data_IF_948908771920
#
_entry.id   IF_948908771920
#
_cell.length_a   1.000
_cell.length_b   1.000
_cell.length_c   1.000
_cell.angle_alpha   90.00
_cell.angle_beta   90.00
_cell.angle_gamma   90.00
#
_symmetry.space_group_name_H-M   'P 1'
#
loop_
_entity.id
_entity.type
_entity.pdbx_description
1 polymer ?
#
# COMPACT_ATOMS: atom_id res chain seq x y z
N UNK A 1 -31.84 2.65 5.88
CA UNK A 1 -30.91 2.80 6.72
C UNK A 1 -29.68 3.49 5.68
N UNK A 2 -29.29 4.49 6.18
CA UNK A 2 -28.78 5.84 5.19
C UNK A 2 -27.17 5.12 4.58
N UNK A 3 -26.28 5.12 3.42
CA UNK A 3 -25.34 5.09 2.35
C UNK A 3 -24.35 5.74 3.70
N UNK A 4 -24.89 7.34 3.86
CA UNK A 4 -24.03 7.73 5.10
C UNK A 4 -23.74 7.22 6.33
N UNK A 5 -23.93 6.20 6.87
CA UNK A 5 -23.60 5.17 8.11
C UNK A 5 -22.86 4.28 7.55
N UNK A 6 -22.96 4.04 6.83
CA UNK A 6 -21.71 3.05 6.22
C UNK A 6 -20.32 3.34 5.77
N UNK A 7 -20.43 4.98 5.07
CA UNK A 7 -19.07 5.81 5.04
C UNK A 7 -18.53 6.18 6.33
N UNK A 8 -19.39 6.13 7.50
CA UNK A 8 -18.94 6.78 8.27
C UNK A 8 -18.24 5.70 9.49
N UNK A 9 -18.19 4.54 9.23
CA UNK A 9 -18.10 3.51 10.29
C UNK A 9 -16.96 2.97 9.33
N UNK A 10 -16.64 3.05 7.79
CA UNK A 10 -15.53 3.37 7.19
C UNK A 10 -14.44 3.80 7.02
N UNK A 11 -14.76 5.67 7.48
CA UNK A 11 -13.72 6.24 8.22
C UNK A 11 -13.55 6.28 9.22
N UNK A 12 -14.10 5.76 10.33
CA UNK A 12 -13.83 5.15 11.69
C UNK A 12 -12.91 4.09 11.51
N UNK A 13 -12.95 2.97 10.81
CA UNK A 13 -12.44 2.28 10.63
C UNK A 13 -10.57 2.42 9.96
N UNK A 14 -10.65 3.33 8.77
CA UNK A 14 -9.42 3.58 8.31
C UNK A 14 -8.68 4.79 9.52
N UNK A 15 -9.29 5.58 10.25
CA UNK A 15 -8.59 6.64 11.38
C UNK A 15 -8.21 5.36 12.61
N UNK A 16 -9.16 4.58 12.50
CA UNK A 16 -8.02 3.10 13.91
C UNK A 16 -7.23 2.71 13.13
N UNK A 17 -7.07 2.26 12.01
CA UNK A 17 -6.17 1.53 11.16
C UNK A 17 -4.87 2.11 11.36
N UNK A 18 -4.77 3.38 11.35
CA UNK A 18 -4.13 4.95 11.05
C UNK A 18 -3.13 4.97 12.59
N UNK A 19 -3.96 5.09 13.01
CA UNK A 19 -3.42 5.37 14.63
C UNK A 19 -2.79 3.89 15.31
N UNK A 20 -3.32 2.67 15.22
CA UNK A 20 -2.92 1.55 14.97
C UNK A 20 -1.27 1.39 14.53
N UNK A 21 -1.55 1.45 13.16
CA UNK A 21 0.01 1.30 12.30
C UNK A 21 1.08 2.44 12.86
N UNK A 22 0.27 3.25 13.61
CA UNK A 22 1.82 4.68 13.95
C UNK A 22 1.98 4.18 15.21
N UNK A 23 1.31 3.39 15.89
CA UNK A 23 1.44 3.12 17.41
C UNK A 23 2.59 1.67 17.60
N UNK A 24 1.73 0.64 16.57
CA UNK A 24 2.38 -0.58 17.22
C UNK A 24 3.42 -0.92 16.06
N UNK A 25 3.92 -0.40 15.28
CA UNK A 25 5.09 0.21 14.20
C UNK A 25 6.16 0.84 13.98
N UNK A 26 7.31 -0.17 14.81
CA UNK A 26 8.47 0.78 14.73
C UNK A 26 8.84 1.31 12.84
N UNK A 27 9.27 2.40 13.21
CA UNK A 27 10.05 2.71 12.13
C UNK A 27 11.13 2.16 11.20
N UNK A 28 11.02 1.93 10.28
CA UNK A 28 12.77 1.45 9.60
C UNK A 28 13.08 2.49 8.21
N UNK A 29 13.99 2.39 8.44
CA UNK A 29 14.89 3.08 7.45
C UNK A 29 15.58 1.85 6.47
N UNK A 30 15.53 2.69 5.09
CA UNK A 30 16.36 1.58 4.07
C UNK A 30 17.06 2.50 3.70
N UNK A 31 18.71 2.29 3.28
CA UNK A 31 20.01 2.59 3.02
C UNK A 31 20.45 1.81 1.44
N UNK A 32 20.72 2.24 0.61
CA UNK A 32 20.94 1.28 -0.79
C UNK A 32 22.30 1.55 -1.14
N UNK A 33 22.56 1.10 -1.48
CA UNK A 33 23.79 1.37 -2.44
C UNK A 33 24.04 0.46 -4.09
N UNK A 34 24.54 1.07 -4.77
CA UNK A 34 23.84 0.46 -6.15
C UNK A 34 25.59 0.09 -7.00
N UNK A 35 25.36 -1.11 -7.45
CA UNK A 35 26.39 -1.67 -8.19
C UNK A 35 26.10 -1.93 -9.96
N UNK A 36 27.70 -1.34 -10.36
CA UNK A 36 27.46 -1.85 -12.22
C UNK A 36 27.91 -3.11 -12.02
N UNK A 37 27.87 -3.84 -12.96
CA UNK A 37 28.44 -5.16 -13.18
C UNK A 37 29.34 -4.53 -14.43
N UNK A 38 30.88 -5.12 -14.42
CA UNK A 38 31.59 -4.75 -15.13
C UNK A 38 32.35 -5.94 -15.77
N UNK A 39 31.65 -5.93 -17.24
CA UNK A 39 32.30 -7.84 -17.53
C UNK A 39 33.08 -7.18 -19.21
N UNK A 40 34.01 -7.20 -17.59
CA UNK A 40 35.39 -7.20 -18.82
C UNK A 40 36.00 -8.47 -19.51
N UNK A 41 35.55 -8.73 -19.36
CA UNK A 41 35.87 -9.94 -20.76
C UNK A 41 36.00 -9.78 -22.13
N UNK A 42 37.30 -8.86 -22.42
CA UNK A 42 37.62 -8.66 -23.70
C UNK A 42 37.36 -9.90 -24.80
N UNK A 43 37.54 -11.15 -24.30
CA UNK A 43 37.34 -11.92 -24.97
C UNK A 43 36.14 -12.83 -25.11
N UNK A 44 34.99 -12.25 -24.80
CA UNK A 44 33.47 -12.75 -25.11
C UNK A 44 32.61 -11.98 -26.01
N UNK A 45 33.43 -10.53 -26.25
CA UNK A 45 33.20 -9.39 -27.04
C UNK A 45 33.93 -10.44 -28.62
N UNK A 46 33.52 -11.28 -29.25
CA UNK A 46 34.02 -11.84 -30.39
C UNK A 46 33.73 -10.72 -31.10
N UNK A 47 35.44 -10.89 -31.73
CA UNK A 47 35.92 -9.73 -32.82
C UNK A 47 34.84 -8.97 -33.75
N UNK A 48 33.85 -9.19 -33.67
CA UNK A 48 32.94 -8.45 -34.92
C UNK A 48 32.13 -6.85 -34.13
N UNK A 49 32.64 -7.08 -33.05
CA UNK A 49 31.70 -5.99 -32.18
C UNK A 49 30.07 -5.61 -32.21
N UNK A 50 29.86 -6.94 -32.61
CA UNK A 50 28.10 -6.52 -32.51
C UNK A 50 27.66 -7.47 -31.16
N UNK A 51 26.90 -6.93 -30.17
CA UNK A 51 26.67 -6.91 -29.28
C UNK A 51 24.50 -8.04 -29.59
N UNK A 52 25.00 -9.50 -28.86
CA UNK A 52 23.88 -10.11 -29.16
C UNK A 52 23.17 -10.10 -28.49
N UNK A 53 21.78 -10.76 -28.70
CA UNK A 53 20.73 -11.07 -26.99
C UNK A 53 21.34 -11.89 -26.47
N UNK A 54 22.36 -12.76 -26.66
CA UNK A 54 22.83 -14.29 -25.64
C UNK A 54 23.73 -13.61 -25.21
N UNK A 55 24.52 -12.40 -25.20
CA UNK A 55 25.67 -11.29 -24.49
C UNK A 55 24.78 -11.03 -23.80
N UNK A 56 23.36 -10.35 -23.83
CA UNK A 56 22.56 -9.77 -22.80
C UNK A 56 22.40 -10.82 -21.91
N UNK A 57 21.60 -11.91 -22.29
CA UNK A 57 21.70 -12.83 -20.98
C UNK A 57 22.04 -13.32 -20.68
N UNK A 58 23.64 -13.73 -20.76
CA UNK A 58 24.62 -13.83 -19.99
C UNK A 58 24.74 -13.20 -18.75
N UNK A 59 24.83 -11.49 -18.88
CA UNK A 59 24.92 -10.34 -18.37
C UNK A 59 24.31 -10.48 -17.53
N UNK A 60 22.83 -10.58 -17.85
CA UNK A 60 21.60 -10.83 -16.60
C UNK A 60 22.23 -12.30 -15.46
N UNK A 61 22.95 -13.11 -15.96
CA UNK A 61 22.55 -14.50 -15.66
C UNK A 61 23.75 -13.81 -14.10
N UNK A 62 24.84 -13.20 -14.90
CA UNK A 62 26.27 -12.74 -14.05
C UNK A 62 25.55 -11.65 -13.13
N UNK A 63 24.77 -10.65 -13.01
CA UNK A 63 24.12 -9.72 -12.33
C UNK A 63 23.28 -10.78 -10.81
N UNK A 64 22.62 -11.37 -11.27
CA UNK A 64 22.08 -12.78 -10.46
C UNK A 64 23.00 -13.31 -9.59
N UNK A 65 24.12 -13.91 -10.48
CA UNK A 65 25.26 -14.30 -9.30
C UNK A 65 25.93 -13.67 -8.23
N UNK A 66 25.95 -12.62 -9.04
CA UNK A 66 26.63 -11.28 -7.76
C UNK A 66 25.82 -11.13 -6.43
N UNK A 67 24.46 -11.19 -6.64
CA UNK A 67 23.41 -10.68 -5.50
C UNK A 67 23.60 -11.99 -5.00
N UNK A 68 23.62 -13.26 -5.89
CA UNK A 68 23.89 -14.51 -4.51
C UNK A 68 24.94 -14.47 -3.40
N UNK A 69 26.47 -13.80 -4.49
CA UNK A 69 27.34 -13.68 -3.72
C UNK A 69 26.98 -13.21 -2.63
N UNK A 70 26.58 -11.66 -2.54
CA UNK A 70 26.55 -10.99 -1.59
C UNK A 70 25.75 -10.76 -0.68
N UNK A 71 24.46 -12.21 -1.04
CA UNK A 71 23.96 -12.68 -0.12
C UNK A 71 23.77 -13.68 0.60
N UNK A 72 25.47 -14.65 0.49
CA UNK A 72 26.28 -15.68 0.95
C UNK A 72 26.50 -15.82 2.48
N UNK A 73 26.14 -16.50 3.17
CA UNK A 73 26.52 -16.34 4.46
C UNK A 73 27.72 -16.34 4.46
N UNK A 74 28.51 -16.71 3.94
CA UNK A 74 30.10 -16.20 4.12
C UNK A 74 30.62 -14.86 3.94
N UNK A 75 30.06 -14.41 3.00
CA UNK A 75 30.11 -12.83 2.86
C UNK A 75 29.46 -11.76 4.08
N UNK A 76 28.60 -12.35 4.51
CA UNK A 76 27.59 -11.65 5.70
C UNK A 76 28.45 -11.46 6.63
N UNK A 77 28.78 -13.19 7.26
CA UNK A 77 30.26 -12.68 8.35
C UNK A 77 31.18 -11.77 8.45
N UNK A 78 31.90 -12.05 7.17
CA UNK A 78 32.72 -10.67 6.65
C UNK A 78 32.22 -9.14 7.35
N UNK A 79 31.17 -9.21 6.76
CA UNK A 79 30.27 -7.95 7.09
C UNK A 79 30.10 -7.51 8.47
N UNK A 80 29.81 -8.78 9.03
CA UNK A 80 29.61 -8.88 10.69
C UNK A 80 30.57 -8.30 11.40
N UNK A 81 31.96 -9.19 11.09
CA UNK A 81 33.13 -8.83 11.51
C UNK A 81 33.49 -7.71 11.52
N UNK A 82 33.43 -7.06 9.97
CA UNK A 82 33.77 -5.92 10.35
C UNK A 82 32.58 -4.66 10.97
N UNK A 83 31.85 -5.08 11.16
CA UNK A 83 30.91 -3.82 11.91
C UNK A 83 31.60 -3.95 13.93
N UNK A 84 31.84 -5.40 13.78
CA UNK A 84 32.58 -5.09 15.23
C UNK A 84 31.40 -4.66 16.26
N UNK A 85 30.05 -4.57 16.04
CA UNK A 85 28.78 -4.15 17.20
C UNK A 85 27.92 -5.55 17.68
N UNK A 86 28.49 -7.08 17.46
CA UNK A 86 27.76 -8.27 17.59
C UNK A 86 26.65 -8.38 16.85
N UNK A 87 26.42 -7.54 15.48
CA UNK A 87 25.30 -8.46 14.49
C UNK A 87 25.79 -9.46 13.49
N UNK A 88 25.12 -10.56 14.01
CA UNK A 88 25.26 -12.36 13.09
C UNK A 88 24.47 -11.98 11.95
N UNK A 89 25.10 -13.01 10.73
CA UNK A 89 25.28 -12.91 9.47
C UNK A 89 23.53 -13.67 9.53
N UNK A 90 22.90 -14.23 10.21
CA UNK A 90 21.41 -14.07 10.61
C UNK A 90 21.04 -12.94 10.95
N UNK A 91 21.27 -11.91 11.29
CA UNK A 91 20.64 -10.85 11.90
C UNK A 91 20.58 -9.78 10.39
N UNK A 92 21.90 -9.74 9.43
CA UNK A 92 22.30 -9.17 8.58
C UNK A 92 20.87 -9.59 7.54
N UNK A 93 21.18 -11.01 7.30
CA UNK A 93 20.32 -11.71 6.26
C UNK A 93 18.58 -11.71 6.07
N UNK A 94 18.30 -10.79 7.17
CA UNK A 94 16.93 -10.40 7.50
C UNK A 94 17.05 -9.09 7.08
N UNK A 95 17.51 -8.42 7.48
CA UNK A 95 17.59 -6.50 6.97
C UNK A 95 18.27 -6.40 5.68
N UNK A 96 18.75 -7.36 5.06
CA UNK A 96 19.56 -6.99 3.31
C UNK A 96 18.31 -7.28 2.73
N UNK A 97 18.44 -6.35 1.68
CA UNK A 97 17.72 -7.23 0.02
C UNK A 97 18.30 -6.89 -0.94
N UNK A 98 18.50 -7.80 -2.09
CA UNK A 98 18.67 -7.44 -2.79
C UNK A 98 18.03 -7.55 -4.55
N UNK A 99 18.02 -6.33 -5.28
CA UNK A 99 17.23 -6.34 -6.19
C UNK A 99 18.23 -6.02 -7.78
N UNK A 100 17.74 -6.80 -8.83
CA UNK A 100 18.54 -6.00 -10.06
C UNK A 100 17.40 -4.37 -10.33
N UNK A 101 18.08 -3.59 -10.95
CA UNK A 101 17.29 -2.62 -11.70
C UNK A 101 17.04 -2.93 -13.06
N UNK A 102 15.80 -3.09 -13.38
CA UNK A 102 15.43 -3.64 -14.55
C UNK A 102 16.35 -3.22 -15.79
N UNK A 103 16.73 -4.37 -16.92
CA UNK A 103 16.92 -4.41 -17.97
C UNK A 103 18.19 -3.70 -17.93
N UNK A 104 19.44 -3.76 -16.74
CA UNK A 104 20.47 -3.18 -16.51
C UNK A 104 21.09 -4.06 -16.21
N UNK A 105 22.80 -4.10 -16.40
CA UNK A 105 23.85 -4.31 -15.57
C UNK A 105 24.15 -3.80 -13.95
N UNK A 106 22.97 -3.80 -13.89
CA UNK A 106 23.41 -3.18 -12.38
C UNK A 106 22.27 -3.69 -11.05
N UNK A 107 22.61 -4.04 -9.95
CA UNK A 107 22.06 -4.54 -8.65
C UNK A 107 22.06 -3.28 -7.57
N UNK A 108 21.24 -3.30 -6.49
CA UNK A 108 20.95 -2.63 -5.60
C UNK A 108 21.30 -3.47 -4.76
N UNK A 109 22.01 -3.07 -3.38
CA UNK A 109 21.37 -3.46 -2.18
C UNK A 109 21.22 -2.64 -1.46
N UNK A 110 19.61 -2.85 -0.79
CA UNK A 110 19.04 -2.22 0.39
C UNK A 110 18.94 -2.86 1.50
N UNK A 111 19.27 -1.88 2.53
CA UNK A 111 19.70 -2.18 4.01
C UNK A 111 18.39 -1.78 5.02
N UNK A 112 17.87 -2.46 5.50
CA UNK A 112 16.26 -2.16 6.44
C UNK A 112 16.90 -2.13 7.67
N UNK A 113 17.12 -1.27 8.81
CA UNK A 113 17.00 -1.29 10.14
C UNK A 113 16.02 -0.42 10.85
N UNK A 114 16.69 -0.13 11.85
CA UNK A 114 15.37 0.81 12.85
C UNK A 114 16.40 2.02 13.33
N UNK A 115 16.99 1.81 12.59
CA UNK A 115 18.46 3.28 12.65
C UNK A 115 18.93 3.29 11.59
N UNK A 116 18.54 4.92 11.19
CA UNK A 116 19.22 5.42 9.85
C UNK A 116 20.50 5.46 9.48
N UNK A 117 21.66 5.57 10.36
CA UNK A 117 22.98 5.93 10.26
C UNK A 117 23.14 4.47 10.40
N UNK A 118 22.71 3.68 11.10
CA UNK A 118 23.19 2.16 11.23
C UNK A 118 22.83 1.40 9.77
N UNK A 119 21.39 1.70 9.22
CA UNK A 119 21.41 1.36 7.63
C UNK A 119 22.59 1.75 6.80
N UNK A 120 22.58 3.03 6.68
CA UNK A 120 23.90 2.85 5.79
C UNK A 120 25.18 2.91 6.39
N UNK A 121 25.94 2.51 7.52
CA UNK A 121 26.86 2.28 7.64
C UNK A 121 26.94 0.66 7.11
N UNK A 122 26.15 -0.49 7.39
CA UNK A 122 26.00 -1.19 7.26
C UNK A 122 26.15 -1.91 5.40
N UNK A 123 25.54 -0.59 4.79
CA UNK A 123 25.52 -0.62 3.30
C UNK A 123 26.72 -0.36 2.74
N UNK A 124 26.99 1.06 3.40
CA UNK A 124 28.25 1.58 3.09
C UNK A 124 29.62 0.12 3.28
N UNK A 125 30.08 -0.62 4.44
CA UNK A 125 30.48 -1.74 4.35
C UNK A 125 30.61 -3.01 3.28
N UNK A 126 29.08 -2.98 3.33
CA UNK A 126 28.63 -3.48 2.01
C UNK A 126 29.49 -3.29 0.57
N UNK A 127 29.24 -2.15 0.39
CA UNK A 127 29.91 -1.16 -0.49
C UNK A 127 31.15 -1.38 -0.72
N UNK A 128 32.25 -1.36 0.14
CA UNK A 128 33.70 -1.34 -0.14
C UNK A 128 34.06 -3.24 0.12
N UNK A 129 33.09 -4.10 0.46
CA UNK A 129 33.56 -5.43 0.48
C UNK A 129 33.27 -6.80 -0.35
N UNK A 130 31.71 -5.77 -1.25
CA UNK A 130 31.66 -6.70 -2.13
C UNK A 130 32.16 -6.80 -3.72
N UNK A 131 33.39 -5.67 -3.96
CA UNK A 131 34.08 -5.70 -4.94
C UNK A 131 35.13 -7.02 -5.04
N UNK A 132 35.59 -6.66 -3.50
CA UNK A 132 36.97 -8.09 -3.59
C UNK A 132 36.07 -9.32 -3.60
N UNK A 133 35.12 -9.58 -3.01
CA UNK A 133 34.65 -10.97 -2.40
C UNK A 133 34.15 -11.53 -4.07
N UNK A 134 33.29 -10.40 -4.40
CA UNK A 134 32.99 -10.79 -5.91
C UNK A 134 34.30 -11.07 -6.92
N UNK A 135 35.20 -10.91 -7.05
CA UNK A 135 36.37 -11.16 -7.97
C UNK A 135 37.25 -12.08 -7.07
N UNK A 136 37.70 -12.47 -5.82
CA UNK A 136 37.47 -13.70 -5.50
C UNK A 136 36.99 -14.77 -5.78
N UNK A 137 35.46 -15.04 -5.56
CA UNK A 137 34.82 -15.75 -5.42
C UNK A 137 34.90 -16.29 -7.31
N UNK A 138 34.58 -15.60 -7.76
CA UNK A 138 34.04 -15.72 -9.98
C UNK A 138 35.29 -15.92 -10.67
N UNK A 139 36.42 -15.07 -9.95
CA UNK A 139 37.89 -14.91 -10.37
C UNK A 139 37.44 -14.28 -12.41
N UNK A 140 36.51 -14.12 -12.50
CA UNK A 140 35.88 -13.21 -13.67
C UNK A 140 35.33 -11.65 -13.30
N UNK A 141 35.51 -10.62 -14.18
CA UNK A 141 34.60 -9.48 -14.35
C UNK A 141 34.73 -9.05 -12.94
N UNK A 142 34.15 -7.52 -13.04
CA UNK A 142 34.47 -6.67 -11.68
C UNK A 142 32.66 -6.20 -12.02
N UNK A 143 32.37 -5.59 -9.99
CA UNK A 143 31.90 -4.80 -9.52
C UNK A 143 32.53 -3.80 -9.28
N UNK A 144 32.07 -1.87 -9.93
CA UNK A 144 31.84 -0.90 -9.43
C UNK A 144 30.54 -0.42 -8.55
N UNK A 145 31.43 0.35 -7.73
CA UNK A 145 30.15 1.27 -6.67
C UNK A 145 29.61 2.24 -7.51
N UNK A 146 28.43 2.06 -8.02
CA UNK A 146 28.35 3.64 -8.08
C UNK A 146 27.50 4.88 -7.42
N UNK A 147 26.78 4.48 -6.37
CA UNK A 147 26.29 5.11 -5.41
C UNK A 147 26.59 4.28 -4.18
N UNK A 148 27.24 5.36 -2.81
CA UNK A 148 27.14 4.68 -1.59
C UNK A 148 26.01 5.50 -0.37
N UNK A 149 25.49 4.36 0.06
CA UNK A 149 24.59 4.64 0.61
C UNK A 149 24.83 6.19 1.62
N UNK A 150 23.72 6.78 1.68
CA UNK A 150 23.69 7.91 2.25
C UNK A 150 22.57 7.43 3.75
N UNK A 151 22.14 8.45 5.08
CA UNK A 151 21.48 8.09 6.44
C UNK A 151 20.36 8.48 5.74
N UNK A 152 19.30 8.02 5.47
CA UNK A 152 17.73 8.41 4.74
C UNK A 152 16.84 9.30 5.94
N UNK A 153 16.34 10.54 5.54
CA UNK A 153 16.22 11.54 6.55
C UNK A 153 14.28 11.16 7.06
N UNK A 154 14.02 10.29 6.10
CA UNK A 154 12.70 9.51 6.37
C UNK A 154 12.54 8.11 6.47
N UNK A 155 11.47 7.75 7.29
CA UNK A 155 11.07 6.37 7.16
C UNK A 155 10.93 5.52 6.30
N UNK A 156 11.18 4.87 5.44
CA UNK A 156 10.75 4.08 4.48
C UNK A 156 9.86 3.20 4.85
N UNK A 157 9.35 2.68 6.30
CA UNK A 157 8.00 1.69 6.61
C UNK A 157 7.97 2.39 7.95
N UNK A 158 6.32 2.34 8.45
CA UNK A 158 5.51 1.62 7.56
C UNK A 158 4.51 2.78 6.30
N UNK A 159 4.13 2.23 5.43
CA UNK A 159 3.67 3.11 4.26
C UNK A 159 2.38 3.56 5.16
N UNK A 160 1.91 4.87 5.60
CA UNK A 160 0.92 4.88 6.16
C UNK A 160 -0.54 4.96 5.30
N UNK A 161 -0.07 5.60 4.28
CA UNK A 161 -1.14 5.65 3.35
C UNK A 161 -1.83 4.26 2.44
N UNK A 162 -0.82 3.12 2.69
CA UNK A 162 -1.54 1.78 1.69
C UNK A 162 -2.10 1.53 3.05
N UNK A 163 -1.60 1.60 4.27
CA UNK A 163 -2.31 0.66 5.70
C UNK A 163 -3.53 1.08 6.12
N UNK A 164 -3.71 2.73 5.82
CA UNK A 164 -4.65 3.41 5.87
C UNK A 164 -5.83 3.10 4.74
N UNK A 165 -5.50 2.59 3.65
CA UNK A 165 -6.09 2.16 2.62
C UNK A 165 -6.12 0.85 3.01
N UNK A 166 -5.76 -0.20 3.13
CA UNK A 166 -6.00 -1.35 3.27
C UNK A 166 -7.33 -1.44 5.15
N UNK A 167 -6.88 -0.65 5.98
CA UNK A 167 -7.54 -0.68 7.07
C UNK A 167 -9.17 -0.06 6.53
N UNK A 168 -9.27 0.83 5.51
CA UNK A 168 -10.33 1.31 5.20
C UNK A 168 -11.17 0.21 4.67
N UNK A 169 -10.75 -0.45 3.07
CA UNK A 169 -11.10 -1.48 2.90
C UNK A 169 -11.91 -2.41 3.49
N UNK A 170 -11.27 -2.81 4.52
CA UNK A 170 -11.11 -4.16 5.39
C UNK A 170 -12.20 -3.25 6.66
N UNK A 171 -12.65 -2.56 7.09
CA UNK A 171 -13.81 -2.06 7.49
C UNK A 171 -14.60 -1.55 6.64
N UNK A 172 -14.84 -1.01 5.50
CA UNK A 172 -15.90 -1.15 4.68
C UNK A 172 -16.58 -2.58 4.11
N UNK A 173 -15.76 -3.56 4.06
CA UNK A 173 -16.23 -5.16 3.94
C UNK A 173 -16.84 -5.41 5.41
N UNK A 174 -16.19 -5.15 6.23
CA UNK A 174 -16.66 -5.54 7.63
C UNK A 174 -18.08 -4.90 7.83
N UNK A 175 -17.80 -3.67 7.48
CA UNK A 175 -19.38 -3.06 8.19
C UNK A 175 -20.32 -3.11 6.71
N UNK A 176 -20.53 -3.82 5.77
CA UNK A 176 -21.24 -4.50 4.45
C UNK A 176 -21.48 -5.59 5.14
N UNK A 177 -20.71 -6.45 5.51
CA UNK A 177 -21.47 -7.61 6.30
C UNK A 177 -22.28 -7.37 7.16
N UNK A 178 -21.96 -6.72 8.34
CA UNK A 178 -22.74 -6.78 9.53
C UNK A 178 -23.80 -5.90 9.12
N UNK A 179 -23.93 -5.30 7.98
CA UNK A 179 -25.50 -5.04 7.65
C UNK A 179 -26.11 -5.32 7.08
N UNK A 180 -25.40 -6.61 6.29
CA UNK A 180 -26.10 -7.39 5.44
C UNK A 180 -27.05 -8.31 5.74
N UNK A 181 -26.29 -9.00 6.81
CA UNK A 181 -26.74 -10.07 8.07
C UNK A 181 -27.89 -9.01 8.44
N UNK A 182 -28.19 -7.70 9.16
CA UNK A 182 -28.76 -7.19 10.05
C UNK A 182 -30.23 -7.19 8.50
N UNK A 183 -29.94 -7.02 7.61
CA UNK A 183 -31.16 -6.76 6.70
C UNK A 183 -31.58 -8.29 6.74
N UNK A 184 -30.98 -9.08 6.53
CA UNK A 184 -31.33 -10.75 6.33
C UNK A 184 -32.36 -10.91 7.55
N UNK A 185 -32.34 -10.49 8.39
CA UNK A 185 -32.93 -10.76 9.85
C UNK A 185 -33.91 -9.66 10.09
N UNK A 186 -33.84 -8.82 9.22
CA UNK A 186 -35.53 -7.56 9.37
C UNK A 186 -36.01 -7.92 8.40
N UNK A 187 -36.83 -8.81 9.39
CA UNK A 187 -38.21 -9.59 8.90
C UNK A 187 -39.72 -8.63 9.12
N UNK A 188 -39.21 -7.37 8.69
CA UNK A 188 -40.09 -6.19 9.20
C UNK A 188 -41.05 -5.78 7.25
N UNK A 189 -41.99 -6.32 8.03
CA UNK A 189 -43.07 -5.86 6.25
C UNK A 189 -42.90 -4.35 6.41
N UNK A 190 -42.43 -3.85 5.39
CA UNK A 190 -42.49 -2.42 4.62
C UNK A 190 -43.36 -2.13 3.63
N UNK A 191 -43.64 -3.39 2.89
CA UNK A 191 -44.52 -2.87 1.55
C UNK A 191 -45.95 -4.15 1.37
N UNK A 192 -46.91 -3.37 0.43
CA UNK A 192 -48.24 -4.21 0.97
C UNK A 192 -48.09 -5.27 -0.29
N UNK A 193 -46.74 -5.91 -0.77
CA UNK A 193 -46.37 -6.45 -1.61
C UNK A 193 -45.94 -7.67 -0.87
N UNK A 194 -45.56 -7.41 0.52
CA UNK A 194 -44.68 -8.24 1.52
C UNK A 194 -46.09 -9.51 1.78
N UNK A 195 -47.18 -8.56 2.28
CA UNK A 195 -48.63 -8.93 3.07
C UNK A 195 -48.38 -10.15 2.50
N UNK A 196 -49.30 -9.42 0.58
CA UNK A 196 -50.00 -10.86 -0.43
C UNK A 196 -48.97 -11.89 -0.15
N UNK A 197 -47.52 -11.68 -0.41
CA UNK A 197 -46.84 -12.93 -0.74
C UNK A 197 -46.34 -14.06 0.42
N UNK A 198 -46.22 -13.60 1.74
CA UNK A 198 -45.83 -14.13 2.93
C UNK A 198 -46.84 -14.91 3.13
N UNK A 199 -48.37 -14.26 3.43
CA UNK A 199 -49.61 -14.42 3.78
C UNK A 199 -50.84 -14.96 3.17
N UNK A 200 -50.56 -14.83 1.83
CA UNK A 200 -52.01 -14.78 1.07
C UNK A 200 -53.48 -14.16 1.26
N UNK A 201 -53.21 -12.79 1.97
CA UNK A 201 -54.07 -11.99 2.44
C UNK A 201 -54.42 -10.91 1.71
N UNK A 202 -55.46 -10.50 1.23
CA UNK A 202 -55.82 -9.63 0.33
C UNK A 202 -55.67 -8.30 0.68
N UNK A 203 -54.91 -7.14 0.04
CA UNK A 203 -55.04 -5.93 0.31
C UNK A 203 -56.13 -4.73 0.17
N UNK A 204 -57.37 -4.75 1.40
CA UNK A 204 -58.77 -4.49 0.92
C UNK A 204 -58.25 -2.40 0.57
N UNK A 205 -57.49 -2.05 1.18
CA UNK A 205 -56.77 -0.78 1.04
C UNK A 205 -55.72 -0.23 1.36
N UNK A 206 -54.78 0.94 1.31
CA UNK A 206 -54.01 1.68 2.03
C UNK A 206 -54.57 2.85 2.75
N UNK A 207 -54.28 3.31 3.73
CA UNK A 207 -54.10 4.55 4.16
C UNK A 207 -53.20 5.41 4.36
N UNK A 208 -52.92 6.42 3.24
CA UNK A 208 -51.95 7.42 3.30
C UNK A 208 -51.46 7.76 4.76
N UNK A 209 -50.64 8.00 5.06
CA UNK A 209 -49.83 8.84 6.22
C UNK A 209 -50.13 10.17 5.57
N UNK A 210 -50.93 11.09 6.73
CA UNK A 210 -50.42 12.18 6.15
C UNK A 210 -49.62 12.41 7.00
N UNK A 211 -48.63 13.21 6.56
CA UNK A 211 -47.28 13.77 7.19
C UNK A 211 -47.80 15.55 7.26
N UNK A 212 -47.74 15.78 8.52
CA UNK A 212 -47.91 16.82 9.62
C UNK A 212 -47.17 18.02 8.58
N UNK A 213 -47.90 18.82 7.82
CA UNK A 213 -47.43 19.77 6.74
C UNK A 213 -46.32 20.51 7.89
N UNK A 214 -45.40 20.68 7.33
CA UNK A 214 -43.99 21.24 8.13
C UNK A 214 -44.35 23.05 7.78
N UNK A 215 -44.82 23.35 9.11
CA UNK A 215 -45.62 25.02 9.38
C UNK A 215 -44.03 25.61 8.61
N UNK A 216 -42.92 25.37 9.58
CA UNK A 216 -41.58 25.78 8.95
C UNK A 216 -41.09 26.03 7.41
N UNK A 217 -41.51 25.37 6.44
CA UNK A 217 -41.19 25.11 5.24
C UNK A 217 -42.35 26.77 4.30
N UNK A 218 -44.03 26.90 5.23
CA UNK A 218 -44.04 28.04 4.39
C UNK A 218 -44.04 29.66 4.61
N UNK A 219 -43.01 29.73 5.89
CA UNK A 219 -42.51 31.08 5.98
C UNK A 219 -41.36 30.80 5.92
N UNK A 220 -40.75 30.39 4.75
CA UNK A 220 -39.18 30.67 4.41
C UNK A 220 -39.50 31.16 2.89
N UNK A 221 -40.32 31.38 2.56
CA UNK A 221 -41.00 31.64 0.65
C UNK A 221 -41.54 33.16 1.03
N UNK A 222 -41.98 33.58 2.12
CA UNK A 222 -42.63 34.74 2.04
C UNK A 222 -43.87 35.24 1.45
N UNK A 223 -44.45 34.00 0.97
CA UNK A 223 -45.88 34.50 1.46
C UNK A 223 -46.70 34.81 1.88
N UNK A 224 -47.25 35.48 2.33
CA UNK A 224 -48.31 36.59 2.92
C UNK A 224 -49.47 35.62 3.44
N UNK A 225 -49.85 35.85 4.04
CA UNK A 225 -51.32 35.09 3.78
C UNK A 225 -52.44 35.88 3.14
N UNK A 226 -52.36 37.16 3.01
CA UNK A 226 -52.73 37.65 1.93
C UNK A 226 -52.81 37.06 0.22
N UNK A 227 -51.36 36.43 0.45
CA UNK A 227 -51.75 35.93 -1.18
C UNK A 227 -52.38 34.57 -1.20
N UNK A 228 -52.94 33.91 0.08
CA UNK A 228 -53.35 32.42 -0.36
C UNK A 228 -54.91 32.77 -0.57
N UNK A 229 -55.73 34.06 0.49
CA UNK A 229 -56.63 34.56 0.85
C UNK A 229 -57.04 34.89 -0.91
N UNK A 230 -56.41 35.95 -1.69
CA UNK A 230 -56.54 36.08 -3.24
C UNK A 230 -56.51 34.79 -3.95
N UNK A 231 -56.10 33.92 -3.80
CA UNK A 231 -56.22 32.75 -4.63
C UNK A 231 -57.35 31.82 -4.56
N UNK A 232 -57.82 31.81 -3.34
CA UNK A 232 -59.20 31.37 -2.73
C UNK A 232 -60.31 32.36 -3.39
N UNK A 233 -60.33 33.53 -3.50
CA UNK A 233 -61.18 34.63 -3.88
C UNK A 233 -61.28 34.65 -5.04
N UNK A 234 -60.31 34.64 -6.03
CA UNK A 234 -60.20 34.35 -7.64
C UNK A 234 -61.00 33.04 -7.78
N UNK A 235 -60.89 31.93 -7.57
CA UNK A 235 -61.60 31.04 -7.88
C UNK A 235 -63.46 30.73 -7.79
N UNK A 236 -63.72 31.22 -7.51
CA UNK A 236 -65.44 31.60 -7.16
C UNK A 236 -66.16 32.32 -8.57
N UNK A 237 -65.48 32.74 -9.03
CA UNK A 237 -66.32 33.86 -10.62
C UNK A 237 -65.74 33.10 -11.59
N UNK A 238 -66.23 32.17 -12.02
CA UNK A 238 -66.76 31.66 -13.68
C UNK A 238 -66.84 29.73 -13.61
#
# INVERSE_FOLDING_TARGET
MCIRDRLIISFIGAALSGCVTNLLIKPKYTAGVSFYVNNNNDNLIGSTGTITSSDLDASERLVNTYMFVVNSRTFLNKVADKLADGTTATQLSKMISTSQVESTLAFQVNVTTENNQFSADVANIIAELAPDEIVRVLKVGGVEVIDYASAPNKPSSPNLKKNVLIGFAAAFVAAFAVFFIKELFDTRIMTESDLTRDFDIPVLGTVPRLLPVDEKKSLHNGATMEDVANQISGKKGE
#
